data_IF_056129736250
#
_entry.id   IF_056129736250
#
_cell.length_a   1.000
_cell.length_b   1.000
_cell.length_c   1.000
_cell.angle_alpha   90.00
_cell.angle_beta   90.00
_cell.angle_gamma   90.00
#
_symmetry.space_group_name_H-M   'P 1'
#
loop_
_entity.id
_entity.type
_entity.pdbx_description
1 polymer ?
#
# COMPACT_ATOMS: atom_id res chain seq x y z
N UNK A 1 -26.36 -14.62 -7.35
CA UNK A 1 -26.16 -15.13 -5.78
C UNK A 1 -27.05 -16.49 -5.78
N UNK A 2 -26.17 -17.63 -5.77
CA UNK A 2 -26.98 -18.75 -4.99
C UNK A 2 -27.77 -18.62 -3.94
N UNK A 3 -28.84 -19.76 -4.19
CA UNK A 3 -29.63 -19.81 -2.97
C UNK A 3 -28.92 -20.61 -1.62
N UNK A 4 -27.70 -21.39 -1.79
CA UNK A 4 -27.13 -22.05 -0.98
C UNK A 4 -26.29 -21.11 -0.56
N UNK A 5 -26.07 -19.67 -0.79
CA UNK A 5 -25.18 -18.79 -0.27
C UNK A 5 -26.00 -18.02 1.07
N UNK A 6 -27.50 -17.98 0.44
CA UNK A 6 -27.78 -17.37 1.73
C UNK A 6 -28.44 -18.09 2.93
N UNK A 7 -28.72 -19.17 2.26
CA UNK A 7 -28.97 -20.54 3.56
C UNK A 7 -27.38 -20.75 4.33
N UNK A 8 -26.50 -20.31 3.67
CA UNK A 8 -25.11 -21.05 4.46
C UNK A 8 -25.27 -19.20 5.67
N UNK A 9 -25.46 -18.46 5.22
CA UNK A 9 -25.24 -16.97 5.85
C UNK A 9 -25.99 -16.98 6.92
N UNK A 10 -27.32 -17.72 6.42
CA UNK A 10 -28.72 -17.88 7.27
C UNK A 10 -28.27 -18.92 8.72
N UNK A 11 -27.27 -19.35 8.81
CA UNK A 11 -26.48 -20.54 9.68
C UNK A 11 -26.99 -21.48 9.40
N UNK A 12 -27.26 -22.26 8.41
CA UNK A 12 -27.65 -23.76 8.09
C UNK A 12 -26.23 -24.23 7.51
N UNK A 13 -26.18 -25.78 8.04
CA UNK A 13 -24.47 -26.73 7.57
C UNK A 13 -25.17 -27.22 6.06
N UNK A 14 -23.90 -27.22 5.72
CA UNK A 14 -23.95 -27.83 3.83
C UNK A 14 -25.09 -28.66 4.17
N UNK A 15 -25.56 -29.87 4.61
CA UNK A 15 -26.49 -31.14 4.34
C UNK A 15 -27.55 -30.40 4.75
N UNK A 16 -28.05 -29.68 5.41
CA UNK A 16 -29.28 -28.36 5.82
C UNK A 16 -29.73 -27.87 4.30
N UNK A 17 -28.37 -27.17 3.87
CA UNK A 17 -28.92 -26.64 2.76
C UNK A 17 -29.56 -27.45 1.55
N UNK A 18 -28.55 -28.34 1.17
CA UNK A 18 -29.01 -29.50 0.30
C UNK A 18 -30.44 -30.22 0.78
N UNK A 19 -30.53 -30.11 1.86
CA UNK A 19 -31.96 -31.05 1.95
C UNK A 19 -32.69 -30.44 2.05
N UNK A 20 -32.81 -28.42 2.40
CA UNK A 20 -33.67 -27.52 2.29
C UNK A 20 -33.79 -27.14 0.55
N UNK A 21 -33.16 -27.56 -0.75
CA UNK A 21 -32.91 -27.27 -1.86
C UNK A 21 -33.81 -28.23 -2.43
N UNK A 22 -33.87 -29.58 -2.06
CA UNK A 22 -34.71 -30.84 -2.34
C UNK A 22 -35.97 -30.42 -1.89
N UNK A 23 -35.91 -30.58 -0.75
CA UNK A 23 -37.81 -30.53 0.08
C UNK A 23 -38.49 -29.26 -0.90
N UNK A 24 -37.86 -28.14 -0.75
CA UNK A 24 -38.40 -27.29 -1.57
C UNK A 24 -38.95 -27.68 -2.97
N UNK A 25 -38.22 -28.08 -3.53
CA UNK A 25 -38.20 -28.71 -5.15
C UNK A 25 -39.13 -30.36 -5.10
N UNK A 26 -39.16 -30.87 -4.39
CA UNK A 26 -39.99 -32.25 -4.13
C UNK A 26 -40.68 -32.33 -2.92
N UNK A 27 -41.95 -32.22 -2.77
CA UNK A 27 -42.49 -32.11 -1.32
C UNK A 27 -43.00 -33.55 -1.08
N UNK A 28 -43.48 -33.95 0.39
CA UNK A 28 -44.06 -35.16 0.49
C UNK A 28 -42.88 -36.48 0.69
N UNK A 29 -41.57 -36.28 0.62
CA UNK A 29 -40.39 -37.16 0.70
C UNK A 29 -40.15 -37.93 2.17
N UNK A 30 -39.84 -39.36 2.07
CA UNK A 30 -39.37 -40.21 3.00
C UNK A 30 -37.71 -39.63 3.33
N UNK A 31 -37.86 -39.91 4.48
CA UNK A 31 -36.16 -39.31 4.99
C UNK A 31 -35.18 -40.73 4.58
N UNK A 32 -35.60 -41.78 4.07
CA UNK A 32 -34.98 -42.70 2.73
C UNK A 32 -34.88 -42.29 1.49
N UNK A 33 -35.45 -42.08 1.19
CA UNK A 33 -36.15 -40.82 -0.51
C UNK A 33 -34.87 -39.61 -0.25
N UNK A 34 -34.66 -38.90 0.91
CA UNK A 34 -33.70 -37.88 0.99
C UNK A 34 -32.82 -38.43 1.03
N UNK A 35 -32.40 -38.93 2.22
CA UNK A 35 -31.11 -39.45 1.69
C UNK A 35 -30.02 -40.22 0.98
N UNK A 36 -31.35 -40.54 0.06
CA UNK A 36 -31.11 -41.03 -1.20
C UNK A 36 -30.40 -40.10 -2.30
N UNK A 37 -31.34 -39.41 -2.07
CA UNK A 37 -31.06 -37.71 -3.11
C UNK A 37 -29.44 -36.69 -2.55
N UNK A 38 -29.38 -36.66 -1.59
CA UNK A 38 -28.43 -36.09 -0.67
C UNK A 38 -27.21 -36.94 -0.69
N UNK A 39 -27.22 -38.35 -1.37
CA UNK A 39 -25.73 -38.86 -1.51
C UNK A 39 -25.41 -39.61 0.39
N UNK A 40 -26.01 -39.57 1.09
CA UNK A 40 -25.84 -39.39 2.72
C UNK A 40 -26.59 -40.61 3.00
N UNK A 41 -25.90 -40.58 4.90
CA UNK A 41 -26.88 -42.13 5.06
C UNK A 41 -28.29 -41.43 6.00
N UNK A 42 -28.93 -42.44 5.87
CA UNK A 42 -30.50 -42.00 6.44
C UNK A 42 -30.32 -41.90 7.98
N UNK A 43 -29.28 -42.11 8.89
CA UNK A 43 -28.96 -41.29 10.12
C UNK A 43 -28.74 -39.88 10.02
N UNK A 44 -28.27 -39.51 9.23
CA UNK A 44 -28.12 -38.00 8.59
C UNK A 44 -28.82 -37.35 8.38
N UNK A 45 -29.22 -37.86 7.10
CA UNK A 45 -30.59 -37.42 6.60
C UNK A 45 -32.26 -37.48 8.06
N UNK A 46 -32.33 -37.78 8.82
CA UNK A 46 -33.06 -37.42 10.08
C UNK A 46 -32.56 -37.30 11.02
N UNK A 47 -31.55 -36.62 11.19
CA UNK A 47 -30.69 -35.34 12.44
C UNK A 47 -31.00 -34.03 11.20
N UNK A 48 -30.64 -33.95 9.62
CA UNK A 48 -30.65 -32.59 9.35
C UNK A 48 -32.36 -32.33 9.34
N UNK A 49 -33.38 -33.56 9.44
CA UNK A 49 -34.77 -33.20 9.33
C UNK A 49 -35.07 -32.69 10.85
N UNK A 50 -34.89 -33.19 11.73
CA UNK A 50 -34.58 -32.83 12.83
C UNK A 50 -34.38 -31.74 13.40
N UNK A 51 -33.31 -30.92 13.13
CA UNK A 51 -32.64 -29.70 13.46
C UNK A 51 -34.26 -28.56 12.42
N UNK A 52 -34.19 -28.72 11.22
CA UNK A 52 -34.69 -28.11 10.34
C UNK A 52 -36.05 -28.50 10.68
N UNK A 53 -36.54 -29.15 11.28
CA UNK A 53 -37.94 -29.14 12.06
C UNK A 53 -37.86 -28.48 13.26
N UNK A 54 -37.41 -28.40 14.28
CA UNK A 54 -36.89 -27.86 14.79
C UNK A 54 -36.96 -26.17 14.98
N UNK A 55 -36.60 -25.40 13.75
CA UNK A 55 -35.83 -24.65 13.39
C UNK A 55 -37.75 -24.29 12.21
N UNK A 56 -38.48 -25.16 12.24
CA UNK A 56 -39.73 -24.46 11.92
C UNK A 56 -40.07 -24.62 10.21
N UNK A 57 -38.39 -24.56 9.72
CA UNK A 57 -38.34 -25.02 8.22
C UNK A 57 -38.83 -25.87 7.54
N UNK A 58 -39.24 -27.17 8.16
CA UNK A 58 -39.56 -28.72 7.77
C UNK A 58 -40.69 -29.07 8.52
N UNK A 59 -42.01 -29.07 7.53
CA UNK A 59 -43.25 -29.85 8.07
C UNK A 59 -43.38 -31.31 7.98
N UNK A 60 -43.69 -32.24 8.54
CA UNK A 60 -43.15 -33.69 9.14
C UNK A 60 -45.40 -34.01 9.43
N UNK A 61 -45.87 -35.22 8.28
CA UNK A 61 -46.92 -35.41 8.17
C UNK A 61 -46.94 -36.97 9.13
N UNK A 62 -48.07 -36.63 10.29
CA UNK A 62 -48.59 -37.97 11.09
C UNK A 62 -48.38 -39.52 10.75
N UNK A 63 -47.98 -39.58 9.34
CA UNK A 63 -48.11 -41.01 8.49
C UNK A 63 -47.24 -41.93 8.86
N UNK A 64 -47.54 -43.35 8.26
CA UNK A 64 -45.93 -44.18 8.42
C UNK A 64 -46.31 -44.74 7.27
N UNK A 65 -45.05 -44.57 6.41
CA UNK A 65 -44.05 -43.54 6.93
C UNK A 65 -44.40 -42.40 7.03
N UNK A 66 -42.98 -41.70 7.82
CA UNK A 66 -43.29 -40.04 7.82
C UNK A 66 -43.00 -39.09 6.30
N UNK A 67 -43.76 -38.37 6.07
CA UNK A 67 -42.80 -37.42 4.97
C UNK A 67 -42.76 -36.23 5.53
N UNK A 68 -42.09 -35.45 4.96
CA UNK A 68 -41.09 -34.42 5.11
C UNK A 68 -41.58 -33.33 3.78
N UNK A 69 -42.17 -32.00 4.29
CA UNK A 69 -41.94 -31.07 3.33
C UNK A 69 -41.61 -30.06 3.52
N UNK A 70 -40.66 -28.74 2.56
CA UNK A 70 -40.62 -27.84 2.87
C UNK A 70 -41.57 -26.36 2.25
N UNK A 71 -41.50 -25.25 2.60
CA UNK A 71 -41.98 -24.39 1.47
C UNK A 71 -41.46 -24.25 0.38
N UNK A 72 -41.75 -23.69 -0.64
CA UNK A 72 -40.71 -22.91 -1.70
C UNK A 72 -39.84 -22.02 -1.31
N UNK A 73 -38.70 -22.31 -1.84
CA UNK A 73 -36.78 -21.73 -1.33
C UNK A 73 -37.10 -20.66 -0.86
N UNK A 74 -38.02 -19.70 -1.76
CA UNK A 74 -38.13 -18.11 -1.36
C UNK A 74 -38.84 -17.95 0.28
N UNK A 75 -40.16 -18.45 0.13
CA UNK A 75 -40.56 -18.52 2.15
C UNK A 75 -40.20 -19.37 2.57
N UNK A 76 -39.14 -20.32 2.65
CA UNK A 76 -38.46 -21.01 3.26
C UNK A 76 -37.03 -19.53 3.97
N UNK A 77 -36.40 -19.21 2.88
CA UNK A 77 -35.33 -17.98 3.31
C UNK A 77 -36.09 -16.85 4.07
N UNK A 78 -37.24 -16.37 3.85
CA UNK A 78 -37.55 -15.35 4.32
C UNK A 78 -38.46 -15.60 5.87
N UNK A 79 -39.04 -16.82 5.78
CA UNK A 79 -39.40 -17.61 7.64
C UNK A 79 -37.83 -17.37 8.22
N UNK A 80 -36.74 -17.62 7.45
CA UNK A 80 -35.45 -18.25 8.64
C UNK A 80 -34.70 -16.73 8.89
N UNK A 81 -35.28 -15.72 7.90
CA UNK A 81 -34.68 -14.23 7.95
C UNK A 81 -35.55 -13.71 9.35
N UNK A 82 -37.02 -14.05 8.98
CA UNK A 82 -37.78 -13.52 10.03
C UNK A 82 -37.43 -14.24 11.25
N UNK A 83 -37.44 -15.68 11.89
CA UNK A 83 -36.34 -16.30 12.86
C UNK A 83 -34.77 -15.50 13.18
N UNK A 84 -34.45 -15.11 12.33
CA UNK A 84 -32.48 -14.56 12.83
C UNK A 84 -32.93 -13.22 13.22
N UNK A 85 -33.80 -12.67 12.44
CA UNK A 85 -34.35 -10.60 13.29
C UNK A 85 -34.81 -11.11 14.51
N UNK A 86 -35.88 -12.11 14.98
CA UNK A 86 -36.11 -12.42 16.06
C UNK A 86 -34.81 -12.69 17.17
N UNK A 87 -34.24 -13.77 17.19
CA UNK A 87 -33.01 -14.08 17.93
C UNK A 87 -32.22 -12.74 18.16
N UNK A 88 -31.99 -12.03 16.80
CA UNK A 88 -30.85 -10.95 17.17
C UNK A 88 -31.63 -9.61 17.78
N UNK A 89 -32.82 -9.52 17.77
CA UNK A 89 -33.39 -8.65 18.62
C UNK A 89 -33.39 -9.11 20.30
N UNK A 90 -34.10 -10.46 20.57
CA UNK A 90 -33.76 -10.88 22.10
C UNK A 90 -32.58 -10.89 22.35
N UNK A 91 -30.92 -10.86 21.19
CA UNK A 91 -29.66 -10.87 22.21
C UNK A 91 -29.52 -9.88 22.33
N UNK A 92 -29.71 -8.54 21.82
CA UNK A 92 -29.62 -6.79 21.73
C UNK A 92 -30.48 -6.49 22.95
N UNK A 93 -32.00 -7.16 22.89
CA UNK A 93 -32.38 -6.81 24.68
C UNK A 93 -31.84 -7.24 25.59
N UNK A 94 -31.40 -8.42 25.75
CA UNK A 94 -30.75 -8.93 26.87
C UNK A 94 -29.42 -8.22 27.09
N UNK A 95 -29.00 -7.96 25.98
CA UNK A 95 -27.51 -7.41 26.20
C UNK A 95 -27.73 -5.73 26.72
N UNK A 96 -28.98 -4.89 26.49
CA UNK A 96 -29.21 -3.88 27.17
C UNK A 96 -29.90 -4.03 28.38
N UNK A 97 -30.12 -5.17 28.96
CA UNK A 97 -30.96 -5.39 29.77
C UNK A 97 -29.63 -5.42 31.26
N UNK A 98 -28.24 -6.25 30.74
CA UNK A 98 -27.39 -6.98 31.39
C UNK A 98 -26.34 -5.06 31.01
N UNK A 99 -26.49 -4.42 30.31
CA UNK A 99 -25.95 -3.18 30.58
C UNK A 99 -26.83 -2.25 31.50
N UNK A 100 -27.74 -2.17 31.48
CA UNK A 100 -28.86 -1.39 32.93
C UNK A 100 -28.88 -1.89 34.10
N UNK A 101 -28.52 -3.44 34.43
CA UNK A 101 -28.17 -3.37 35.10
C UNK A 101 -27.11 -5.08 35.81
N UNK A 102 -25.74 -4.16 36.05
CA UNK A 102 -24.84 -4.70 35.89
C UNK A 102 -24.74 -6.17 37.20
N UNK A 103 -25.76 -5.70 38.63
CA UNK A 103 -25.58 -6.46 39.71
C UNK A 103 -26.19 -7.83 39.74
N UNK A 104 -26.75 -8.60 38.46
CA UNK A 104 -27.21 -9.94 38.37
C UNK A 104 -25.85 -10.59 37.68
N UNK A 105 -25.21 -10.47 37.58
CA UNK A 105 -23.70 -11.10 37.05
C UNK A 105 -22.14 -10.70 37.56
N UNK A 106 -22.06 -11.04 39.22
CA UNK A 106 -21.13 -10.80 39.73
C UNK A 106 -19.71 -11.71 38.74
N UNK A 107 -19.60 -11.50 37.60
CA UNK A 107 -18.81 -11.70 36.75
C UNK A 107 -17.44 -10.58 37.31
N UNK A 108 -16.17 -11.76 37.99
CA UNK A 108 -15.34 -10.39 38.98
C UNK A 108 -14.57 -10.27 37.63
N UNK A 109 -14.40 -8.87 37.30
CA UNK A 109 -13.87 -8.24 36.85
C UNK A 109 -13.15 -8.33 37.38
N UNK A 110 -12.39 -8.65 38.84
CA UNK A 110 -11.44 -8.25 38.86
C UNK A 110 -10.47 -8.67 37.38
N UNK A 111 -10.69 -8.15 36.80
CA UNK A 111 -9.26 -7.46 35.83
C UNK A 111 -7.94 -7.26 37.01
N UNK A 112 -7.51 -8.70 36.65
CA UNK A 112 -5.96 -8.46 37.50
C UNK A 112 -5.43 -7.55 36.54
N UNK A 113 -5.33 -6.36 36.56
CA UNK A 113 -4.40 -5.45 36.19
C UNK A 113 -2.71 -6.23 36.54
N UNK A 114 -2.48 -7.14 35.93
CA UNK A 114 -1.24 -7.76 35.50
C UNK A 114 -0.59 -6.42 34.76
N UNK A 115 0.12 -6.15 35.60
CA UNK A 115 1.12 -5.38 34.96
C UNK A 115 2.43 -5.84 34.16
N UNK A 116 2.20 -7.02 34.30
CA UNK A 116 2.76 -7.62 32.95
C UNK A 116 1.95 -7.76 31.74
N UNK A 117 1.99 -6.67 30.70
CA UNK A 117 1.72 -6.57 29.30
C UNK A 117 2.13 -7.73 28.93
N UNK A 118 1.58 -8.95 28.98
CA UNK A 118 1.64 -10.04 28.27
C UNK A 118 1.42 -10.00 26.91
N UNK A 119 1.67 -9.87 25.71
CA UNK A 119 1.89 -9.91 24.56
C UNK A 119 0.94 -11.12 24.25
N UNK A 120 0.03 -10.31 23.38
CA UNK A 120 -1.64 -11.42 23.28
C UNK A 120 -1.53 -11.53 21.54
N UNK A 121 -2.08 -12.58 21.28
CA UNK A 121 -1.78 -12.91 19.74
C UNK A 121 -3.55 -13.84 19.45
N UNK A 122 -4.37 -13.50 18.06
CA UNK A 122 -5.03 -14.02 17.97
C UNK A 122 -5.15 -13.71 16.21
N UNK A 123 -5.66 -14.94 15.90
CA UNK A 123 -5.63 -14.63 14.63
C UNK A 123 -7.42 -15.12 13.82
N UNK A 124 -7.43 -13.99 13.46
CA UNK A 124 -8.59 -13.34 12.53
C UNK A 124 -9.10 -14.15 11.43
N UNK A 125 -9.82 -14.99 10.79
CA UNK A 125 -10.31 -15.49 9.57
C UNK A 125 -11.17 -14.39 9.04
N UNK A 126 -11.35 -14.87 8.16
CA UNK A 126 -12.11 -13.98 6.64
C UNK A 126 -12.38 -12.33 6.92
N UNK A 127 -12.26 -11.82 6.00
CA UNK A 127 -12.13 -10.22 5.84
C UNK A 127 -13.08 -9.58 6.78
N UNK A 128 -14.42 -10.37 6.35
CA UNK A 128 -15.55 -9.31 7.34
C UNK A 128 -15.09 -8.87 9.15
N UNK A 129 -14.19 -9.89 9.62
CA UNK A 129 -13.82 -10.35 11.13
C UNK A 129 -12.78 -9.05 11.30
N UNK A 130 -11.56 -9.04 10.21
CA UNK A 130 -10.60 -8.06 9.77
C UNK A 130 -11.23 -6.59 9.78
N UNK A 131 -11.87 -6.23 8.73
CA UNK A 131 -12.30 -5.33 9.02
C UNK A 131 -13.01 -4.23 10.17
N UNK A 132 -14.14 -5.30 10.64
CA UNK A 132 -14.75 -5.83 11.70
C UNK A 132 -13.48 -4.74 13.69
N UNK A 133 -12.16 -5.31 13.53
CA UNK A 133 -11.17 -4.98 13.91
C UNK A 133 -10.74 -4.02 13.43
N UNK A 134 -10.28 -3.45 12.29
CA UNK A 134 -9.78 -2.01 11.97
C UNK A 134 -10.84 -1.40 11.99
N UNK A 135 -12.27 -1.20 12.33
CA UNK A 135 -13.18 -0.53 12.33
C UNK A 135 -13.28 -0.21 14.57
N UNK A 136 -13.12 -1.27 15.12
CA UNK A 136 -12.58 -0.71 16.89
C UNK A 136 -11.32 -0.24 16.95
N UNK A 137 -10.57 -0.62 15.93
CA UNK A 137 -8.92 -0.22 16.20
C UNK A 137 -9.32 1.44 16.02
N UNK A 138 -9.83 2.14 14.50
CA UNK A 138 -10.24 3.15 14.68
C UNK A 138 -11.36 3.90 15.56
N UNK A 139 -12.32 3.08 16.07
CA UNK A 139 -12.91 3.96 17.40
C UNK A 139 -12.03 4.03 18.79
N UNK A 140 -11.63 3.42 18.97
CA UNK A 140 -10.48 3.35 20.23
C UNK A 140 -9.58 3.91 20.00
N UNK A 141 -8.76 4.02 19.11
CA UNK A 141 -7.79 4.54 18.36
C UNK A 141 -7.59 6.34 19.01
N UNK A 142 -6.33 6.74 19.93
CA UNK A 142 -6.38 8.05 20.92
C UNK A 142 -5.15 9.15 19.85
N UNK A 143 -4.08 8.57 19.54
CA UNK A 143 -3.22 9.69 18.79
C UNK A 143 -3.12 9.30 16.99
N UNK A 144 -2.85 7.91 17.20
CA UNK A 144 -2.48 7.38 15.14
C UNK A 144 -2.77 6.39 15.18
N UNK A 145 -3.29 6.27 13.70
CA UNK A 145 -4.05 4.68 13.05
C UNK A 145 -2.92 5.04 11.73
N UNK A 146 -2.61 3.89 11.56
CA UNK A 146 -1.73 3.83 10.06
C UNK A 146 -2.37 2.51 9.35
N UNK A 147 -2.52 2.75 8.12
CA UNK A 147 -3.27 1.65 7.62
C UNK A 147 -2.50 1.18 6.04
N UNK A 148 -2.36 -0.19 6.04
CA UNK A 148 -1.25 -1.01 5.37
C UNK A 148 -2.26 -1.14 4.08
N UNK A 149 -2.41 -0.69 2.68
CA UNK A 149 -3.32 -1.48 1.96
C UNK A 149 -2.83 -1.84 0.56
N UNK A 150 -3.06 -3.08 0.23
CA UNK A 150 -2.67 -3.66 -1.18
C UNK A 150 -3.48 -2.68 -2.21
N UNK A 151 -2.93 -3.14 -3.60
CA UNK A 151 -4.22 -2.94 -4.23
C UNK A 151 -5.56 -2.70 -4.60
N UNK A 152 -6.20 -3.64 -3.64
CA UNK A 152 -7.59 -4.08 -3.16
C UNK A 152 -8.27 -3.59 -1.70
N UNK A 153 -7.48 -2.97 -0.99
CA UNK A 153 -7.33 -3.14 0.49
C UNK A 153 -8.21 -1.88 0.61
N UNK A 154 -8.01 -0.39 -0.16
CA UNK A 154 -8.79 0.26 -0.44
C UNK A 154 -10.58 0.39 -0.75
N UNK A 155 -10.62 -0.76 -1.44
CA UNK A 155 -11.94 -1.08 -1.93
C UNK A 155 -12.83 -1.86 -0.88
N UNK A 156 -11.92 -3.26 -0.24
CA UNK A 156 -12.29 -3.84 1.25
C UNK A 156 -12.61 -2.20 2.51
N UNK A 157 -11.82 -1.69 2.78
CA UNK A 157 -11.94 -0.37 3.41
C UNK A 157 -13.51 0.33 3.00
N UNK A 158 -14.00 0.69 2.30
CA UNK A 158 -14.60 1.69 1.79
C UNK A 158 -16.09 0.64 1.38
N UNK A 159 -15.90 -0.73 1.00
CA UNK A 159 -17.13 -1.32 1.45
C UNK A 159 -17.63 -1.86 2.72
N UNK A 160 -16.86 -1.46 3.18
CA UNK A 160 -17.15 -2.13 5.00
C UNK A 160 -17.41 -0.80 6.18
N UNK A 161 -18.08 -1.17 7.02
CA UNK A 161 -18.53 0.02 7.60
C UNK A 161 -17.45 0.70 8.56
N UNK A 162 -15.84 -0.45 8.91
CA UNK A 162 -14.54 0.69 9.10
C UNK A 162 -14.43 1.82 7.85
N UNK A 163 -14.31 2.27 6.79
CA UNK A 163 -14.54 3.51 6.40
C UNK A 163 -15.26 4.73 6.81
N UNK A 164 -15.95 4.60 7.51
CA UNK A 164 -16.70 5.57 8.47
C UNK A 164 -16.16 5.54 9.94
N UNK A 165 -16.16 4.91 10.47
CA UNK A 165 -14.80 4.90 11.71
C UNK A 165 -13.69 5.07 11.35
N UNK A 166 -12.73 5.12 10.17
CA UNK A 166 -11.77 5.84 10.08
C UNK A 166 -12.02 7.23 9.56
N UNK A 167 -12.90 7.49 9.08
CA UNK A 167 -13.50 9.14 8.47
C UNK A 167 -13.79 9.57 9.69
N UNK A 168 -14.30 9.11 10.88
CA UNK A 168 -14.86 9.85 12.30
C UNK A 168 -13.71 10.00 12.76
N UNK A 169 -12.70 8.91 12.58
CA UNK A 169 -11.78 9.42 13.82
C UNK A 169 -10.78 10.45 13.24
N UNK A 170 -10.40 10.49 11.81
CA UNK A 170 -9.78 11.60 11.17
C UNK A 170 -10.51 13.04 12.41
N UNK A 171 -11.76 13.31 12.14
CA UNK A 171 -12.59 14.14 12.51
C UNK A 171 -12.34 13.88 13.91
N UNK A 172 -12.43 13.20 14.85
CA UNK A 172 -11.52 13.53 15.94
C UNK A 172 -10.47 14.37 16.14
N UNK A 173 -9.47 14.27 15.23
CA UNK A 173 -8.25 14.74 15.52
C UNK A 173 -6.97 13.80 15.61
N UNK A 174 -7.47 12.34 15.23
CA UNK A 174 -6.30 11.57 15.07
C UNK A 174 -5.45 11.65 14.01
N UNK A 175 -4.27 10.98 14.33
CA UNK A 175 -3.13 11.30 12.94
C UNK A 175 -3.41 9.78 12.32
N UNK A 176 -4.13 10.02 10.95
CA UNK A 176 -4.36 8.88 10.60
C UNK A 176 -3.50 8.93 8.81
N UNK A 177 -2.69 7.91 8.56
CA UNK A 177 -2.22 8.08 7.79
C UNK A 177 -2.49 6.18 6.61
N UNK A 178 -2.55 6.66 5.53
CA UNK A 178 -2.68 5.29 4.29
C UNK A 178 -1.66 5.23 3.82
N UNK A 179 -0.76 4.01 4.12
CA UNK A 179 0.07 3.19 2.73
C UNK A 179 -0.74 2.51 1.57
N UNK A 180 -0.95 3.05 0.45
CA UNK A 180 -1.61 2.12 -0.82
C UNK A 180 -0.86 2.12 -1.64
N UNK A 181 -0.80 0.94 -2.25
CA UNK A 181 -0.67 0.88 -3.68
C UNK A 181 -1.85 0.78 -4.63
N UNK A 182 -1.52 2.00 -5.64
CA UNK A 182 -2.20 3.14 -6.29
C UNK A 182 -2.61 1.71 -7.49
N UNK A 183 -3.91 1.29 -8.10
CA UNK A 183 -4.36 0.69 -9.37
C UNK A 183 -5.49 1.52 -10.11
N UNK A 184 -5.71 1.80 -11.29
CA UNK A 184 -6.90 2.17 -12.03
C UNK A 184 -7.62 2.30 -11.66
N UNK A 185 -7.71 1.11 -11.11
CA UNK A 185 -9.07 0.32 -10.65
C UNK A 185 -10.28 0.41 -9.59
N UNK A 186 -8.95 0.83 -8.50
CA UNK A 186 -9.02 1.59 -6.96
C UNK A 186 -8.83 2.66 -6.94
N UNK A 187 -8.55 3.39 -7.52
CA UNK A 187 -7.97 5.05 -7.28
C UNK A 187 -9.08 5.81 -7.05
N UNK A 188 -10.39 5.67 -7.42
CA UNK A 188 -11.52 6.13 -6.92
C UNK A 188 -11.87 6.16 -5.58
N UNK A 189 -11.55 4.77 -5.36
CA UNK A 189 -12.00 4.62 -3.18
C UNK A 189 -11.01 5.73 -2.08
N UNK A 190 -9.73 6.16 -2.85
CA UNK A 190 -9.17 7.57 -1.97
C UNK A 190 -10.08 8.40 -1.74
N UNK A 191 -10.58 8.36 -2.69
CA UNK A 191 -12.05 9.89 -2.85
C UNK A 191 -12.70 9.97 -1.35
N UNK A 192 -13.15 8.89 -1.11
CA UNK A 192 -13.97 8.46 0.20
C UNK A 192 -13.88 8.74 1.71
N UNK A 193 -12.47 8.82 1.25
CA UNK A 193 -11.46 8.89 2.66
C UNK A 193 -11.99 10.77 2.94
N UNK A 194 -11.51 11.53 4.15
CA UNK A 194 -11.57 12.22 4.63
C UNK A 194 -10.49 13.33 4.25
N UNK A 195 -10.37 14.25 3.88
CA UNK A 195 -9.56 15.24 3.59
C UNK A 195 -8.03 15.45 4.49
N UNK A 196 -8.09 15.34 5.97
CA UNK A 196 -7.23 14.87 6.64
C UNK A 196 -6.44 13.69 6.63
N UNK A 197 -7.12 12.63 6.10
CA UNK A 197 -5.88 11.63 6.16
C UNK A 197 -4.92 11.47 4.50
N UNK A 198 -3.56 11.68 5.60
CA UNK A 198 -2.68 11.05 4.70
C UNK A 198 -2.35 10.36 3.95
N UNK A 199 -2.52 10.05 2.33
CA UNK A 199 -2.30 9.19 1.61
C UNK A 199 -0.77 9.21 1.03
N UNK A 200 -0.11 8.04 0.91
CA UNK A 200 1.15 8.10 0.12
C UNK A 200 0.77 6.54 -0.74
N UNK A 201 1.62 6.44 -1.77
CA UNK A 201 1.64 5.36 -2.65
C UNK A 201 3.12 4.73 -2.91
N UNK A 202 3.51 3.24 -2.30
CA UNK A 202 3.97 3.23 -2.91
C UNK A 202 3.63 1.29 -3.84
N UNK A 203 4.94 0.97 -4.55
CA UNK A 203 5.00 -0.62 -5.35
C UNK A 203 5.22 -1.80 -4.13
N UNK A 204 6.25 -1.39 -3.60
CA UNK A 204 7.27 -2.15 -2.55
C UNK A 204 6.11 -2.44 -1.19
N UNK A 205 5.09 -2.98 -1.34
CA UNK A 205 3.93 -3.29 0.04
C UNK A 205 4.29 -4.91 0.32
N UNK A 206 5.31 -4.93 0.92
CA UNK A 206 6.21 -6.88 1.28
C UNK A 206 4.31 -6.90 1.92
N UNK A 207 4.26 -5.81 3.49
CA UNK A 207 3.49 -6.09 4.39
C UNK A 207 2.01 -5.16 4.30
N UNK A 208 1.12 -6.15 4.87
CA UNK A 208 -0.44 -5.51 4.46
C UNK A 208 -0.96 -5.43 5.96
N UNK A 209 -1.46 -4.27 6.27
CA UNK A 209 -1.73 -4.30 8.44
C UNK A 209 -2.39 -2.76 8.12
N UNK A 210 -2.63 -3.24 9.82
CA UNK A 210 -3.21 -1.43 10.62
C UNK A 210 -2.25 -1.25 11.75
N UNK A 211 -1.80 -0.69 12.09
CA UNK A 211 -1.30 0.08 13.61
C UNK A 211 -1.94 1.02 14.09
N UNK A 212 -2.82 0.91 15.52
CA UNK A 212 -3.02 1.78 15.93
C UNK A 212 -2.24 2.24 17.41
N UNK A 213 -2.18 3.26 17.51
CA UNK A 213 -1.01 3.90 18.86
C UNK A 213 0.32 3.25 19.58
N UNK A 214 0.34 2.50 18.20
CA UNK A 214 1.93 1.43 18.81
C UNK A 214 1.44 0.83 20.22
N UNK A 215 -0.04 0.58 19.77
CA UNK A 215 -0.13 -0.69 20.83
C UNK A 215 -0.63 -2.20 20.37
N UNK A 216 -1.23 -2.06 19.27
CA UNK A 216 -1.98 -3.10 18.82
C UNK A 216 -1.72 -3.20 16.94
N UNK A 217 -1.26 -4.35 16.40
CA UNK A 217 -1.21 -4.21 14.92
C UNK A 217 -1.80 -5.07 14.15
N UNK A 218 -2.44 -4.93 13.33
CA UNK A 218 -2.69 -6.48 12.30
C UNK A 218 -2.12 -6.31 11.28
N UNK A 219 -1.26 -7.46 11.22
CA UNK A 219 -0.73 -8.51 10.25
C UNK A 219 -1.71 -9.22 9.17
N UNK A 220 -1.88 -8.74 7.36
CA UNK A 220 -2.22 -9.60 7.02
C UNK A 220 -1.21 -11.29 6.90
N UNK A 221 -1.83 -12.17 6.56
CA UNK A 221 -1.07 -13.79 6.22
C UNK A 221 -1.39 -14.10 5.28
N UNK A 222 -2.56 -14.01 4.78
CA UNK A 222 -3.32 -14.28 3.23
C UNK A 222 -4.34 -13.13 2.70
N UNK A 223 -4.42 -12.84 2.06
CA UNK A 223 -5.36 -12.16 0.94
C UNK A 223 -6.13 -13.27 0.03
N UNK A 224 -7.52 -13.20 -0.12
CA UNK A 224 -7.97 -13.82 -1.53
C UNK A 224 -7.72 -12.46 -2.62
N UNK A 225 -6.87 -13.34 -3.73
CA UNK A 225 -6.84 -12.67 -4.97
C UNK A 225 -7.65 -11.76 -5.56
N UNK A 226 -9.25 -12.56 -5.40
CA UNK A 226 -10.45 -12.04 -6.00
C UNK A 226 -10.75 -11.28 -5.11
N UNK A 227 -11.08 -9.56 -5.60
CA UNK A 227 -11.32 -8.25 -4.88
C UNK A 227 -12.61 -8.41 -4.32
N UNK A 228 -12.91 -9.10 -5.34
CA UNK A 228 -14.95 -8.98 -4.96
C UNK A 228 -15.38 -9.92 -4.62
N UNK A 229 -14.45 -11.12 -4.06
CA UNK A 229 -14.88 -12.46 -2.62
C UNK A 229 -15.64 -12.02 -1.84
N UNK A 230 -16.04 -12.97 -0.99
CA UNK A 230 -16.45 -12.41 0.82
C UNK A 230 -15.14 -12.41 1.22
N UNK A 231 -13.84 -12.99 1.26
CA UNK A 231 -12.28 -12.93 2.00
C UNK A 231 -12.43 -14.21 2.62
N UNK A 232 -13.05 -15.04 2.05
CA UNK A 232 -13.55 -16.51 3.09
C UNK A 232 -11.98 -16.90 3.40
N UNK A 233 -10.67 -16.87 2.93
CA UNK A 233 -9.50 -17.21 2.72
C UNK A 233 -8.73 -15.82 3.55
N UNK A 234 -9.32 -14.83 3.57
CA UNK A 234 -8.58 -13.36 4.02
C UNK A 234 -8.14 -14.22 5.54
N UNK A 235 -6.72 -13.88 5.96
CA UNK A 235 -6.21 -14.40 7.46
C UNK A 235 -5.34 -13.14 7.53
N UNK A 236 -5.61 -13.14 9.03
CA UNK A 236 -4.72 -11.70 9.66
C UNK A 236 -4.27 -12.36 11.24
N UNK A 237 -3.09 -11.85 11.82
CA UNK A 237 -2.50 -11.98 12.66
C UNK A 237 -2.74 -10.56 13.62
N UNK A 238 -3.59 -10.67 14.66
CA UNK A 238 -3.61 -9.60 15.71
C UNK A 238 -2.68 -9.60 16.60
N UNK A 239 -2.41 -8.58 17.27
CA UNK A 239 -0.83 -8.58 17.86
C UNK A 239 -1.03 -7.74 19.21
N UNK A 240 -1.34 -7.76 20.41
CA UNK A 240 -0.96 -6.69 21.43
C UNK A 240 0.10 -6.49 22.12
N UNK A 241 0.70 -6.05 21.57
CA UNK A 241 2.06 -5.59 22.30
C UNK A 241 2.92 -4.56 21.83
N UNK A 242 3.19 -3.75 22.60
CA UNK A 242 3.86 -2.64 22.43
C UNK A 242 5.44 -2.90 21.65
N UNK A 243 6.17 -3.16 22.41
CA UNK A 243 7.29 -3.69 21.55
C UNK A 243 7.32 -4.02 19.72
N UNK A 244 6.06 -5.19 20.04
CA UNK A 244 6.21 -5.72 18.51
C UNK A 244 5.44 -4.47 17.64
N UNK A 245 4.14 -3.83 18.26
CA UNK A 245 4.31 -2.63 17.70
C UNK A 245 4.88 -1.55 17.43
N UNK A 246 5.97 -1.05 18.02
CA UNK A 246 7.06 -0.14 18.07
C UNK A 246 8.10 -0.74 17.15
N UNK A 247 8.18 -1.82 17.09
CA UNK A 247 8.87 -2.93 15.37
C UNK A 247 8.56 -2.39 14.50
N UNK A 248 7.04 -2.81 14.09
CA UNK A 248 6.52 -2.51 13.19
C UNK A 248 6.14 -1.00 12.72
N UNK A 249 6.39 0.07 13.60
CA UNK A 249 5.77 1.43 13.28
C UNK A 249 7.43 1.83 12.51
N UNK A 250 8.46 1.42 13.25
CA UNK A 250 9.65 1.51 12.47
C UNK A 250 9.87 1.30 11.24
N UNK A 251 9.12 0.19 10.40
CA UNK A 251 9.19 -0.60 9.34
C UNK A 251 7.88 0.59 8.64
N UNK A 252 7.14 0.53 9.07
CA UNK A 252 6.40 1.37 8.53
C UNK A 252 6.65 2.84 8.19
N UNK A 253 7.51 3.13 9.23
CA UNK A 253 7.81 4.86 8.74
C UNK A 253 8.91 4.43 7.87
N UNK A 254 9.87 3.37 8.08
CA UNK A 254 10.58 3.33 6.52
C UNK A 254 10.03 3.71 5.21
N UNK A 255 8.87 2.65 4.90
CA UNK A 255 7.75 3.14 3.68
C UNK A 255 7.17 4.32 3.84
N UNK A 256 6.49 4.63 4.48
CA UNK A 256 6.09 5.93 4.95
C UNK A 256 7.40 7.22 4.01
N UNK A 257 8.57 6.73 4.61
CA UNK A 257 9.67 7.83 3.87
C UNK A 257 9.24 7.54 2.84
N UNK A 258 9.71 6.44 1.77
CA UNK A 258 9.72 6.12 0.59
C UNK A 258 8.87 6.36 -0.41
N UNK A 259 7.98 6.34 0.67
CA UNK A 259 6.55 6.50 -0.29
C UNK A 259 6.09 8.15 -0.83
N UNK A 260 4.80 8.08 -2.09
CA UNK A 260 4.64 9.42 -2.91
C UNK A 260 3.37 9.74 -2.32
N UNK A 261 3.08 10.38 -2.32
CA UNK A 261 1.78 11.49 -2.04
C UNK A 261 0.77 11.40 -3.02
N UNK A 262 -0.41 11.09 -2.89
CA UNK A 262 -1.44 10.12 -3.44
C UNK A 262 -1.82 11.82 -4.85
N UNK A 263 -1.63 12.78 -4.42
CA UNK A 263 -1.85 13.72 -5.85
C UNK A 263 -0.60 13.87 -6.40
N UNK A 264 0.63 13.34 -6.38
CA UNK A 264 2.01 12.86 -7.56
C UNK A 264 1.57 12.14 -7.93
N UNK A 265 1.38 10.82 -7.38
CA UNK A 265 1.31 9.09 -7.69
C UNK A 265 0.17 8.91 -8.58
N UNK A 266 -1.57 9.86 -8.28
CA UNK A 266 -2.50 9.61 -8.85
C UNK A 266 -2.44 10.54 -10.22
N UNK A 267 -1.57 11.22 -10.62
CA UNK A 267 -1.32 11.70 -12.50
C UNK A 267 -0.62 10.74 -13.16
N UNK A 268 -0.13 9.65 -12.50
CA UNK A 268 0.74 8.41 -13.55
C UNK A 268 -0.53 7.65 -13.92
N UNK A 269 -1.57 7.50 -13.36
CA UNK A 269 -3.07 7.03 -13.81
C UNK A 269 -3.63 8.11 -14.27
N UNK A 270 -4.02 9.10 -14.33
CA UNK A 270 -5.33 9.86 -14.98
C UNK A 270 -4.44 10.55 -16.01
N UNK A 271 -3.46 10.98 -16.06
CA UNK A 271 -2.63 11.97 -16.81
C UNK A 271 -1.65 11.22 -17.69
N UNK A 272 -1.06 10.44 -17.63
CA UNK A 272 0.21 9.40 -17.88
C UNK A 272 1.60 10.14 -17.77
N UNK A 273 1.35 10.92 -16.76
CA UNK A 273 2.63 11.41 -16.20
C UNK A 273 3.33 11.03 -14.56
N UNK A 274 4.66 11.20 -14.89
CA UNK A 274 5.45 10.91 -13.57
C UNK A 274 6.04 12.41 -13.02
N UNK A 275 5.40 12.56 -12.01
CA UNK A 275 5.55 13.76 -11.02
C UNK A 275 6.30 13.48 -9.63
N UNK A 276 6.92 12.39 -9.27
CA UNK A 276 7.31 12.12 -8.12
C UNK A 276 8.42 13.18 -7.47
N UNK A 277 8.69 13.34 -6.29
CA UNK A 277 9.41 14.26 -5.81
C UNK A 277 10.84 13.55 -6.16
N UNK A 278 11.56 14.12 -6.43
CA UNK A 278 13.21 13.94 -6.27
C UNK A 278 13.94 14.20 -4.83
N UNK A 279 14.56 13.50 -4.86
CA UNK A 279 15.31 12.82 -3.09
C UNK A 279 16.71 13.31 -3.28
N UNK A 280 17.07 13.87 -2.75
CA UNK A 280 18.15 14.59 -2.89
C UNK A 280 19.43 13.84 -1.90
N UNK A 281 20.35 13.06 -1.92
CA UNK A 281 21.02 12.47 -1.46
C UNK A 281 22.33 13.25 -0.86
N UNK A 282 22.84 13.31 0.42
CA UNK A 282 23.77 14.34 0.67
C UNK A 282 24.98 13.46 0.56
N UNK A 283 26.21 13.72 0.21
CA UNK A 283 27.56 13.16 0.69
C UNK A 283 27.81 13.34 2.27
N UNK A 284 28.20 11.71 2.83
CA UNK A 284 28.51 11.66 4.09
C UNK A 284 29.01 12.70 4.70
N UNK A 285 29.10 13.56 6.19
CA UNK A 285 30.33 13.97 6.77
C UNK A 285 29.21 15.01 7.77
N UNK A 286 30.07 15.59 8.24
CA UNK A 286 29.46 16.67 9.11
C UNK A 286 28.95 18.10 8.43
N UNK A 287 27.98 18.38 8.23
CA UNK A 287 27.03 19.88 7.73
C UNK A 287 27.84 21.01 8.52
N UNK A 288 28.67 20.38 9.69
CA UNK A 288 28.60 21.91 10.39
C UNK A 288 29.77 22.41 9.89
N UNK A 289 30.89 20.80 9.98
CA UNK A 289 32.36 21.71 9.70
C UNK A 289 32.54 21.66 7.85
N UNK A 290 31.45 21.52 7.56
CA UNK A 290 31.20 22.07 5.83
C UNK A 290 31.00 23.69 5.46
N UNK A 291 30.17 23.63 6.69
CA UNK A 291 29.70 25.88 7.14
C UNK A 291 31.19 26.21 7.31
N UNK A 292 31.35 25.42 7.98
CA UNK A 292 33.00 26.00 8.61
C UNK A 292 33.74 26.18 7.65
N UNK A 293 33.77 25.12 6.48
CA UNK A 293 35.63 25.51 5.58
C UNK A 293 35.44 26.41 4.39
N UNK A 294 33.57 26.57 4.43
CA UNK A 294 32.92 27.30 3.34
C UNK A 294 33.56 28.48 3.97
N UNK A 295 32.50 28.76 5.01
CA UNK A 295 32.79 30.19 5.90
C UNK A 295 34.24 30.39 6.41
N UNK A 296 35.48 29.52 5.88
CA UNK A 296 36.73 29.89 6.42
C UNK A 296 37.00 30.22 7.71
N UNK A 297 36.00 29.33 8.69
CA UNK A 297 36.28 30.00 10.08
C UNK A 297 37.55 28.78 10.32
N UNK A 298 38.51 29.13 10.81
CA UNK A 298 39.62 28.71 11.41
C UNK A 298 39.35 27.72 13.00
N UNK A 299 39.87 26.19 12.75
CA UNK A 299 39.70 25.52 13.88
C UNK A 299 39.63 25.98 15.20
N UNK A 300 40.58 26.80 15.26
CA UNK A 300 41.30 27.03 16.68
C UNK A 300 40.32 27.86 17.49
N UNK A 301 39.45 27.61 18.05
CA UNK A 301 38.47 27.84 18.99
C UNK A 301 39.63 28.47 20.30
N UNK A 302 39.41 29.81 20.88
CA UNK A 302 39.99 29.86 21.89
C UNK A 302 39.86 29.43 23.34
N UNK A 303 41.03 28.23 23.86
CA UNK A 303 40.61 27.79 25.08
C UNK A 303 40.64 28.61 26.45
N UNK A 304 41.02 29.66 26.06
CA UNK A 304 40.75 30.91 27.27
C UNK A 304 40.06 31.61 26.76
N UNK A 305 39.44 32.29 27.68
CA UNK A 305 38.38 33.11 27.43
C UNK A 305 38.93 34.10 26.84
N UNK A 306 38.86 34.95 25.61
CA UNK A 306 38.98 35.90 24.96
C UNK A 306 38.67 37.48 25.53
N UNK A 307 39.36 38.60 25.66
CA UNK A 307 38.59 39.97 26.73
C UNK A 307 37.62 40.16 25.58
N UNK A 308 36.86 40.69 25.41
CA UNK A 308 35.66 41.21 24.62
C UNK A 308 36.25 42.57 23.89
N UNK A 309 36.74 42.55 22.92
CA UNK A 309 36.43 43.30 21.93
C UNK A 309 35.94 43.80 20.84
N UNK A 310 35.31 44.84 20.54
CA UNK A 310 34.43 45.50 19.74
C UNK A 310 34.53 45.46 18.63
N UNK A 311 36.35 45.48 18.07
CA UNK A 311 36.89 45.39 16.92
C UNK A 311 36.90 44.09 16.11
N UNK A 312 37.38 43.13 17.20
CA UNK A 312 37.12 41.87 16.89
C UNK A 312 35.94 40.90 16.48
N UNK A 313 34.82 41.58 17.11
CA UNK A 313 33.34 41.39 16.56
C UNK A 313 32.92 41.44 15.55
N UNK A 314 33.26 43.06 14.85
CA UNK A 314 33.20 43.77 13.92
C UNK A 314 34.23 43.13 12.85
N UNK A 315 35.43 42.94 12.74
CA UNK A 315 35.96 41.82 11.90
C UNK A 315 35.25 40.71 11.49
N UNK A 316 35.43 40.14 12.56
CA UNK A 316 34.09 38.54 12.38
C UNK A 316 33.20 38.89 11.45
N UNK A 317 31.99 39.75 12.10
CA UNK A 317 30.88 40.11 11.58
C UNK A 317 31.31 40.28 9.70
N UNK A 318 32.08 41.40 9.45
CA UNK A 318 32.58 41.35 7.99
C UNK A 318 33.14 40.12 7.22
N UNK A 319 33.78 39.53 7.70
CA UNK A 319 33.89 38.54 6.98
C UNK A 319 33.07 37.45 6.90
N UNK A 320 32.04 36.75 8.05
CA UNK A 320 31.00 35.85 7.91
C UNK A 320 30.26 36.93 6.60
N UNK A 321 30.07 38.03 6.57
CA UNK A 321 29.10 38.12 5.69
C UNK A 321 29.96 38.50 4.18
N UNK A 322 30.64 38.56 4.11
CA UNK A 322 31.35 38.28 2.67
C UNK A 322 31.88 37.16 2.49
N UNK A 323 31.33 36.02 3.14
CA UNK A 323 31.46 34.43 2.80
C UNK A 323 29.91 34.35 2.57
N UNK A 324 29.18 35.00 3.25
CA UNK A 324 27.64 35.25 2.90
C UNK A 324 27.62 35.68 1.07
N UNK A 325 28.23 36.85 0.73
CA UNK A 325 27.95 37.19 -0.08
C UNK A 325 28.96 36.47 -1.55
N UNK A 326 29.88 35.72 -0.92
CA UNK A 326 30.57 35.03 -2.00
C UNK A 326 29.64 33.69 -2.36
N UNK A 327 28.67 33.52 -0.80
CA UNK A 327 27.97 32.43 -1.64
C UNK A 327 26.66 32.54 -2.11
N UNK A 328 26.37 34.09 -1.99
CA UNK A 328 24.99 34.11 -2.79
C UNK A 328 24.96 34.48 -4.17
N UNK A 329 26.83 34.84 -4.71
CA UNK A 329 27.14 34.82 -6.03
C UNK A 329 27.33 33.69 -6.58
N UNK A 330 27.86 32.48 -6.21
CA UNK A 330 28.11 31.46 -6.55
C UNK A 330 27.34 30.47 -7.04
N UNK A 331 26.20 30.94 -7.18
CA UNK A 331 25.60 29.55 -8.78
C UNK A 331 25.08 28.76 -8.30
N UNK A 332 24.80 27.69 -9.11
CA UNK A 332 24.65 26.30 -9.02
C UNK A 332 25.62 25.53 -8.08
N UNK A 333 26.96 25.63 -8.77
CA UNK A 333 28.37 25.49 -8.36
C UNK A 333 28.83 25.32 -6.83
N UNK A 334 28.18 26.50 -6.36
CA UNK A 334 28.08 26.70 -4.96
C UNK A 334 27.70 25.64 -3.44
N UNK A 335 26.39 24.96 -4.85
CA UNK A 335 25.83 23.81 -4.12
C UNK A 335 26.83 22.28 -3.86
N UNK A 336 27.18 22.46 -4.59
CA UNK A 336 28.64 21.36 -4.44
C UNK A 336 29.62 21.39 -3.65
N UNK A 337 29.87 22.17 -3.09
CA UNK A 337 30.34 22.96 -1.52
C UNK A 337 29.59 22.74 -0.49
N UNK A 338 28.21 22.56 -0.51
CA UNK A 338 27.34 21.98 0.38
C UNK A 338 27.65 20.29 0.34
N UNK A 339 28.25 19.73 -0.30
CA UNK A 339 28.85 17.82 -0.83
C UNK A 339 27.17 17.49 -1.50
N UNK A 340 26.67 18.39 -2.01
CA UNK A 340 25.98 17.97 -3.43
C UNK A 340 26.48 17.44 -4.57
N UNK A 341 26.54 16.54 -4.69
CA UNK A 341 27.01 16.02 -6.08
C UNK A 341 26.14 16.03 -7.46
N UNK A 342 26.76 17.27 -7.94
CA UNK A 342 25.96 18.26 -9.02
C UNK A 342 26.06 17.16 -10.28
N UNK A 343 26.83 16.31 -10.36
CA UNK A 343 26.67 15.47 -11.36
C UNK A 343 25.58 14.39 -11.15
N UNK A 344 25.68 13.87 -10.15
CA UNK A 344 25.01 13.14 -10.14
C UNK A 344 23.25 13.49 -9.70
N UNK A 345 23.01 15.04 -9.40
CA UNK A 345 22.01 14.90 -9.10
C UNK A 345 21.11 15.30 -10.76
N UNK A 346 22.40 16.19 -11.62
CA UNK A 346 22.12 16.28 -12.97
C UNK A 346 21.92 14.78 -13.41
N UNK A 347 22.06 13.82 -13.36
CA UNK A 347 22.05 12.30 -13.64
C UNK A 347 20.87 12.03 -13.51
N UNK A 348 20.46 12.03 -12.58
CA UNK A 348 18.96 11.26 -11.57
C UNK A 348 18.09 12.43 -12.19
N UNK A 349 17.93 13.78 -12.48
CA UNK A 349 17.17 14.40 -13.29
C UNK A 349 16.89 13.97 -14.56
N UNK A 350 18.06 13.62 -15.43
CA UNK A 350 17.88 13.10 -16.95
C UNK A 350 17.23 11.91 -16.76
N UNK A 351 17.84 10.94 -15.79
CA UNK A 351 17.48 9.82 -15.88
C UNK A 351 15.53 9.68 -15.47
N UNK A 352 14.89 10.66 -14.66
CA UNK A 352 13.69 10.82 -15.07
C UNK A 352 13.14 11.14 -15.75
N UNK A 353 14.13 12.48 -16.72
CA UNK A 353 13.17 13.13 -17.82
C UNK A 353 12.97 11.96 -18.87
N UNK A 354 13.93 10.91 -18.76
CA UNK A 354 14.30 9.93 -19.48
C UNK A 354 13.07 8.47 -19.23
N UNK A 355 12.90 8.40 -18.50
CA UNK A 355 11.63 7.47 -17.67
C UNK A 355 9.71 8.40 -18.51
N UNK A 356 9.89 9.53 -17.55
CA UNK A 356 8.42 10.54 -18.28
C UNK A 356 8.55 10.35 -19.41
N UNK A 357 9.70 10.06 -20.36
CA UNK A 357 9.35 10.67 -22.04
C UNK A 357 8.85 8.81 -22.35
N UNK A 358 9.91 7.92 -21.99
CA UNK A 358 9.06 6.44 -22.44
C UNK A 358 8.16 6.52 -21.96
N UNK A 359 7.57 6.70 -20.22
CA UNK A 359 6.39 6.96 -20.14
C UNK A 359 5.30 7.35 -21.26
N UNK A 360 5.56 8.20 -21.65
CA UNK A 360 4.81 8.93 -22.68
C UNK A 360 4.23 8.17 -23.59
N UNK A 361 5.26 7.79 -24.60
CA UNK A 361 5.57 6.88 -25.79
C UNK A 361 5.12 5.80 -25.59
N UNK A 362 4.46 4.92 -24.23
CA UNK A 362 4.06 3.55 -23.94
C UNK A 362 3.05 2.80 -24.77
N UNK A 363 2.56 3.81 -25.61
CA UNK A 363 1.90 2.73 -26.27
C UNK A 363 1.82 2.68 -27.69
N UNK A 364 3.27 3.12 -28.02
CA UNK A 364 3.84 2.91 -29.18
C UNK A 364 4.55 0.82 -28.96
N UNK A 365 4.33 -0.31 -29.32
CA UNK A 365 4.50 -1.23 -29.38
C UNK A 365 5.90 -1.71 -30.04
N UNK A 366 6.01 -1.39 -31.05
CA UNK A 366 7.27 -1.68 -32.00
C UNK A 366 8.68 -1.11 -31.04
N UNK A 367 9.61 -2.09 -30.46
CA UNK A 367 10.58 -1.41 -29.95
C UNK A 367 11.39 -0.52 -31.47
N UNK A 368 11.44 -0.94 -32.49
CA UNK A 368 12.24 0.11 -33.38
C UNK A 368 11.33 1.20 -33.49
N UNK A 369 10.20 1.34 -33.79
CA UNK A 369 9.49 2.37 -33.43
C UNK A 369 9.72 3.44 -31.96
N UNK A 370 9.51 2.64 -31.40
CA UNK A 370 9.99 3.86 -30.26
C UNK A 370 11.36 4.44 -30.11
N UNK A 371 12.34 3.61 -30.76
CA UNK A 371 13.72 4.07 -31.08
C UNK A 371 13.98 5.35 -31.74
N UNK A 372 13.22 5.13 -32.86
CA UNK A 372 12.93 5.88 -34.50
C UNK A 372 12.16 7.28 -33.42
N UNK A 373 11.12 7.90 -32.95
CA UNK A 373 10.50 8.32 -32.27
C UNK A 373 11.12 9.15 -30.84
N UNK A 374 12.04 8.14 -30.41
CA UNK A 374 13.11 9.16 -29.27
C UNK A 374 14.36 9.78 -30.24
N UNK A 375 15.17 8.83 -30.83
CA UNK A 375 15.99 10.15 -31.73
C UNK A 375 15.26 11.41 -32.24
N UNK A 376 14.67 10.88 -33.02
CA UNK A 376 13.62 12.34 -33.58
C UNK A 376 13.15 13.42 -32.91
N UNK A 377 12.67 13.19 -31.36
CA UNK A 377 12.98 13.65 -30.27
C UNK A 377 14.00 14.31 -29.54
N UNK A 378 14.97 13.73 -29.61
CA UNK A 378 16.67 13.75 -29.16
C UNK A 378 16.97 14.85 -30.19
N UNK A 379 17.36 14.46 -31.81
CA UNK A 379 17.93 15.31 -32.95
C UNK A 379 16.97 16.23 -33.01
N UNK A 380 15.68 16.57 -32.58
CA UNK A 380 14.66 17.77 -32.55
C UNK A 380 14.86 19.09 -31.45
N UNK A 381 15.41 17.98 -30.20
CA UNK A 381 15.80 19.31 -29.08
C UNK A 381 16.73 19.37 -29.32
N UNK A 382 17.83 19.03 -30.43
CA UNK A 382 18.94 19.47 -30.29
C UNK A 382 20.12 19.66 -29.26
N UNK A 383 20.17 18.19 -28.98
CA UNK A 383 20.56 17.04 -27.94
C UNK A 383 22.25 16.69 -28.32
N UNK A 384 21.91 16.34 -29.58
CA UNK A 384 22.94 15.36 -30.54
C UNK A 384 22.48 14.90 -31.31
N UNK A 385 22.87 13.93 -31.93
CA UNK A 385 22.91 12.16 -32.88
C UNK A 385 22.82 10.98 -31.76
N UNK A 386 21.80 10.42 -31.89
CA UNK A 386 22.03 8.77 -31.45
C UNK A 386 22.40 7.94 -32.88
N UNK A 387 22.98 6.95 -32.58
CA UNK A 387 23.11 6.05 -33.60
C UNK A 387 22.86 4.36 -33.23
N UNK A 388 22.25 3.72 -33.67
CA UNK A 388 21.74 2.41 -33.48
C UNK A 388 22.29 1.28 -34.29
N UNK A 389 23.06 0.29 -33.79
CA UNK A 389 23.64 -0.66 -35.06
C UNK A 389 23.93 -2.01 -34.31
N UNK A 390 24.02 -3.03 -34.76
CA UNK A 390 24.10 -4.56 -34.17
C UNK A 390 25.62 -5.44 -34.30
N UNK A 391 26.30 -4.75 -33.85
CA UNK A 391 27.83 -5.97 -33.35
C UNK A 391 28.74 -5.72 -32.62
N UNK A 392 28.51 -6.63 -31.56
CA UNK A 392 28.00 -8.15 -31.71
C UNK A 392 26.69 -8.03 -31.08
N UNK A 393 26.10 -7.33 -30.74
CA UNK A 393 24.86 -6.85 -29.28
C UNK A 393 24.16 -5.24 -30.22
N UNK A 394 23.18 -6.00 -30.12
CA UNK A 394 22.46 -4.36 -30.22
C UNK A 394 23.11 -3.21 -29.42
N UNK A 395 23.03 -2.24 -29.65
CA UNK A 395 23.72 -1.00 -28.94
C UNK A 395 23.20 0.32 -29.57
N UNK A 396 23.26 1.15 -28.48
CA UNK A 396 23.01 2.94 -28.90
C UNK A 396 24.02 3.39 -28.38
N UNK A 397 24.57 3.74 -29.44
CA UNK A 397 25.90 5.67 -29.17
C UNK A 397 25.13 6.60 -29.12
N UNK A 398 25.84 7.66 -28.06
CA UNK A 398 25.28 8.44 -27.78
C UNK A 398 26.46 9.60 -27.98
N UNK A 399 26.61 10.68 -29.24
CA UNK A 399 26.88 11.44 -29.58
C UNK A 399 26.67 13.20 -29.33
N UNK A 400 27.30 13.23 -27.94
CA UNK A 400 27.25 14.93 -27.65
C UNK A 400 27.86 15.58 -28.42
N UNK A 401 27.34 16.87 -28.12
CA UNK A 401 28.33 17.98 -29.01
C UNK A 401 29.32 18.78 -27.93
N UNK A 402 29.02 18.62 -26.88
CA UNK A 402 29.73 19.88 -25.39
C UNK A 402 31.73 19.23 -25.32
N UNK A 403 31.64 20.10 -25.37
CA UNK A 403 33.51 20.42 -24.96
C UNK A 403 33.15 20.48 -23.31
N UNK A 404 34.18 19.60 -22.61
CA UNK A 404 34.27 19.53 -21.23
C UNK A 404 34.61 20.28 -20.83
N UNK A 405 34.49 21.39 -19.77
CA UNK A 405 35.65 22.17 -19.00
C UNK A 405 34.99 22.55 -17.42
N UNK A 406 36.36 22.51 -16.95
CA UNK A 406 35.72 22.30 -15.45
C UNK A 406 35.06 22.86 -14.84
N UNK A 407 35.02 24.24 -15.17
CA UNK A 407 34.15 25.58 -14.90
C UNK A 407 32.83 25.52 -15.42
N UNK A 408 32.14 24.64 -16.08
CA UNK A 408 31.14 24.28 -17.07
C UNK A 408 30.37 23.40 -15.89
N UNK A 409 28.74 23.56 -15.75
CA UNK A 409 27.76 22.66 -15.53
C UNK A 409 27.61 21.18 -16.33
N UNK A 410 27.85 19.91 -15.65
CA UNK A 410 28.11 18.40 -16.65
C UNK A 410 26.66 18.26 -16.86
N UNK A 411 26.13 19.63 -17.83
CA UNK A 411 25.35 18.79 -19.08
C UNK A 411 25.30 17.80 -19.45
N UNK A 412 26.06 17.32 -20.18
CA UNK A 412 26.36 15.55 -20.28
C UNK A 412 25.58 14.50 -19.60
N UNK A 413 25.63 15.02 -18.14
CA UNK A 413 25.20 13.69 -17.00
C UNK A 413 23.92 13.79 -17.18
N UNK A 414 23.48 14.82 -16.99
CA UNK A 414 22.03 15.20 -17.75
C UNK A 414 21.69 14.60 -19.17
N UNK A 415 22.19 14.96 -20.22
CA UNK A 415 22.01 14.37 -21.47
C UNK A 415 21.85 13.08 -21.38
N UNK A 416 22.99 12.28 -21.10
CA UNK A 416 23.28 10.50 -20.60
C UNK A 416 22.18 10.17 -19.89
N UNK A 417 21.86 10.94 -18.75
CA UNK A 417 20.68 10.50 -17.77
C UNK A 417 19.76 10.42 -19.16
N UNK A 418 19.03 11.59 -19.52
CA UNK A 418 17.76 11.11 -20.35
C UNK A 418 17.54 9.64 -21.08
N UNK A 419 18.67 9.69 -21.63
CA UNK A 419 18.88 8.24 -22.35
C UNK A 419 18.97 7.04 -21.82
N UNK A 420 19.49 7.03 -20.85
CA UNK A 420 19.19 5.90 -19.89
C UNK A 420 17.96 5.68 -19.45
N UNK A 421 17.32 6.39 -18.66
CA UNK A 421 16.26 6.66 -18.10
C UNK A 421 14.90 5.96 -19.23
N UNK A 422 14.99 6.46 -20.80
CA UNK A 422 14.41 6.12 -21.48
C UNK A 422 15.03 4.81 -22.05
N UNK A 423 16.14 4.51 -22.15
CA UNK A 423 16.14 2.68 -22.39
C UNK A 423 16.00 1.82 -21.03
N UNK A 424 16.32 2.32 -20.18
CA UNK A 424 16.45 0.99 -19.09
C UNK A 424 14.87 0.88 -18.81
N UNK A 425 13.92 2.05 -18.57
CA UNK A 425 12.17 1.93 -18.41
C UNK A 425 11.31 1.34 -19.90
N UNK A 426 12.20 1.53 -21.17
CA UNK A 426 11.69 0.36 -21.96
C UNK A 426 12.21 -1.25 -22.13
N UNK A 427 13.52 -1.55 -21.83
CA UNK A 427 13.80 -2.85 -21.72
C UNK A 427 13.79 -3.69 -20.28
N UNK A 428 14.53 -3.11 -19.38
CA UNK A 428 15.08 -3.89 -18.28
C UNK A 428 13.44 -4.55 -17.42
N UNK A 429 12.52 -3.49 -17.60
CA UNK A 429 11.27 -4.56 -17.18
C UNK A 429 10.96 -5.35 -17.66
N UNK A 430 11.67 -6.01 -18.74
CA UNK A 430 11.18 -7.18 -19.95
C UNK A 430 12.26 -8.67 -19.19
N UNK A 431 11.76 -10.09 -19.02
CA UNK A 431 12.44 -11.06 -18.41
C UNK A 431 13.14 -11.26 -19.59
N UNK A 432 14.39 -11.45 -19.30
CA UNK A 432 15.63 -12.03 -20.45
C UNK A 432 16.11 -10.95 -20.89
N UNK A 433 16.14 -9.44 -20.39
CA UNK A 433 16.76 -8.26 -21.27
C UNK A 433 17.48 -7.94 -20.25
N UNK A 434 19.49 -7.42 -20.23
CA UNK A 434 19.85 -6.98 -19.88
C UNK A 434 20.97 -5.92 -20.18
N UNK A 435 20.62 -4.63 -20.02
CA UNK A 435 20.93 -2.98 -20.63
C UNK A 435 22.46 -2.81 -19.65
N UNK A 436 23.55 -3.09 -20.37
CA UNK A 436 24.37 -2.35 -19.89
C UNK A 436 25.29 -1.63 -20.65
N UNK A 437 25.77 -0.56 -19.94
CA UNK A 437 26.43 1.04 -20.14
C UNK A 437 27.51 0.80 -20.20
N UNK A 438 28.45 1.32 -21.20
CA UNK A 438 29.98 1.64 -21.37
C UNK A 438 29.97 2.54 -21.75
N UNK A 439 31.12 3.31 -20.86
CA UNK A 439 31.83 4.28 -20.89
C UNK A 439 32.46 4.57 -22.22
N UNK A 440 32.75 5.64 -23.34
CA UNK A 440 33.92 6.15 -24.02
C UNK A 440 34.55 6.06 -23.78
N UNK A 441 36.00 5.47 -24.02
CA UNK A 441 37.43 6.45 -23.39
C UNK A 441 37.38 7.45 -24.40
N UNK A 442 38.87 8.22 -24.30
CA UNK A 442 39.18 9.15 -25.35
C UNK A 442 39.90 8.82 -26.64
N UNK A 443 40.05 6.91 -26.96
CA UNK A 443 40.15 6.43 -28.25
C UNK A 443 38.58 5.99 -29.06
N UNK A 444 37.70 6.46 -28.89
CA UNK A 444 36.32 5.99 -29.31
C UNK A 444 35.20 7.48 -29.87
N UNK A 445 34.38 7.35 -30.40
CA UNK A 445 33.56 8.44 -31.36
C UNK A 445 32.85 8.70 -30.37
N UNK A 446 32.22 7.88 -29.10
CA UNK A 446 31.00 7.87 -29.00
C UNK A 446 31.38 8.16 -27.27
N UNK A 447 30.50 9.33 -26.91
CA UNK A 447 30.23 9.66 -25.82
C UNK A 447 30.08 8.16 -24.66
N UNK A 448 28.97 7.88 -24.46
CA UNK A 448 28.10 6.43 -23.87
C UNK A 448 27.83 5.78 -25.09
N UNK A 449 27.86 4.49 -25.09
CA UNK A 449 27.34 3.39 -25.58
C UNK A 449 26.42 2.52 -24.39
N UNK A 450 25.14 2.29 -24.60
CA UNK A 450 24.03 1.31 -24.20
C UNK A 450 23.98 -0.18 -25.03
N UNK A 451 24.50 -1.33 -24.50
CA UNK A 451 24.61 -2.30 -25.01
C UNK A 451 22.53 -2.96 -24.81
N UNK A 452 22.18 -3.71 -25.61
CA UNK A 452 20.91 -4.39 -25.18
C UNK A 452 20.98 -6.14 -25.16
N UNK A 453 20.91 -6.67 -24.50
CA UNK A 453 21.41 -7.99 -24.55
C UNK A 453 19.99 -8.95 -24.69
N UNK A 454 19.88 -9.35 -25.14
CA UNK A 454 18.34 -10.31 -24.86
C UNK A 454 18.96 -11.99 -24.92
N UNK A 455 18.70 -12.42 -23.81
CA UNK A 455 18.66 -13.49 -23.11
C UNK A 455 18.19 -14.85 -23.69
#
# INVERSE_FOLDING_TARGET
>A
MSWEVILSDAGLNEREIKAVLVLSSKSNLKASELAKELETTRLDAYNSLEKLQSIGLVKTTADRPMRFSCPPITEAVEHLIGIRKLQLQRIEQAYEEVQVNPNTLKFNETVEESTDINPKFAVLKERTHIMKRIEKMADDSTQNLILLLGKFGILHLCRSPAITAVNNAANRGINIRVIGQLDRRTLRFYGDLHDLIEVRHTDNLEAQGALMDNLETIQYLNMEENPVGRGKEDAALVIESPDFSNSWANLVESIWSEGVPLDSASKRYTENRIVDPLRLTFEGGSFLERIREILDVNDDLPTEDTPFDPESILNAGMEINQARKKLETGGVQSLAAFGIDIETLLRQVGIRIGEELSFSMKDINGDVEYLNEMMDWWEYSGLGKLTYDIDPVFHIEVHLDEKVSEESLPLWALDDGIIEGAIMSRYESRDGIEVARILGDSSNNFHSRYEIIMN
#
